data_IF_126830479859
#
_entry.id   IF_126830479859
#
_cell.length_a   1.000
_cell.length_b   1.000
_cell.length_c   1.000
_cell.angle_alpha   90.00
_cell.angle_beta   90.00
_cell.angle_gamma   90.00
#
_symmetry.space_group_name_H-M   'P 1'
#
loop_
_entity.id
_entity.type
_entity.pdbx_description
1 polymer ?
#
# COMPACT_ATOMS: atom_id res chain seq x y z
N UNK A 1 43.00 2.06 11.39
CA UNK A 1 41.43 1.97 11.75
C UNK A 1 40.94 3.21 11.86
N UNK A 2 40.24 3.43 10.66
CA UNK A 2 39.70 5.03 10.68
C UNK A 2 38.13 4.63 10.75
N UNK A 3 37.23 4.91 11.63
CA UNK A 3 35.79 4.65 11.96
C UNK A 3 35.24 5.85 11.54
N UNK A 4 35.04 5.43 10.22
CA UNK A 4 33.85 6.82 9.67
C UNK A 4 32.31 6.57 10.24
N UNK A 5 32.15 7.93 10.79
CA UNK A 5 30.86 8.17 11.82
C UNK A 5 30.18 7.75 11.03
N UNK A 6 28.94 6.52 11.55
CA UNK A 6 27.89 5.75 11.25
C UNK A 6 27.00 6.94 11.06
N UNK A 7 26.79 7.17 9.40
CA UNK A 7 24.97 7.83 9.87
C UNK A 7 24.40 7.38 10.05
N UNK A 8 23.30 7.34 11.51
CA UNK A 8 22.53 6.68 11.55
C UNK A 8 21.38 6.06 10.63
N UNK A 9 21.44 5.03 10.33
CA UNK A 9 19.91 4.88 8.92
C UNK A 9 19.03 4.75 9.47
N UNK A 10 17.91 5.16 9.29
CA UNK A 10 16.78 5.44 10.41
C UNK A 10 16.17 4.06 10.14
N UNK A 11 15.64 3.78 11.52
CA UNK A 11 15.06 2.35 11.93
C UNK A 11 14.43 1.43 11.20
N UNK A 12 13.59 2.20 10.47
CA UNK A 12 12.88 1.80 9.83
C UNK A 12 12.87 1.96 8.09
N UNK A 13 13.67 1.26 7.38
CA UNK A 13 14.01 1.44 5.98
C UNK A 13 13.80 0.36 5.07
N UNK A 14 12.56 0.71 3.77
CA UNK A 14 12.26 -0.46 3.17
C UNK A 14 13.45 -0.83 2.17
N UNK A 15 14.65 0.20 2.04
CA UNK A 15 16.05 -0.39 1.65
C UNK A 15 16.76 -1.18 2.49
N UNK A 16 16.34 -2.41 2.66
CA UNK A 16 17.00 -3.45 3.27
C UNK A 16 18.39 -3.78 2.69
N UNK A 17 18.42 -3.24 1.27
CA UNK A 17 19.52 -4.17 0.27
C UNK A 17 20.95 -3.10 0.47
N UNK A 18 20.74 -1.77 1.22
CA UNK A 18 21.48 -0.28 1.00
C UNK A 18 21.66 0.42 -0.30
N UNK A 19 20.74 -0.15 -1.39
CA UNK A 19 20.47 0.47 -2.45
C UNK A 19 19.14 1.95 -2.45
N UNK A 20 18.93 2.76 -3.16
CA UNK A 20 17.84 3.83 -3.05
C UNK A 20 16.83 3.15 -4.09
N UNK A 21 15.81 2.99 -3.59
CA UNK A 21 14.81 2.68 -4.74
C UNK A 21 13.36 3.32 -4.39
N UNK A 22 13.38 4.54 -5.02
CA UNK A 22 12.80 5.96 -4.55
C UNK A 22 11.29 5.54 -5.25
N UNK A 23 10.92 5.13 -6.46
CA UNK A 23 10.08 4.62 -7.02
C UNK A 23 9.39 3.52 -6.50
N UNK A 24 9.76 2.29 -6.15
CA UNK A 24 9.36 0.98 -5.54
C UNK A 24 9.04 1.63 -4.46
N UNK A 25 10.07 2.38 -3.43
CA UNK A 25 9.27 2.54 -2.01
C UNK A 25 8.21 3.46 -2.16
N UNK A 26 7.49 4.71 -2.98
CA UNK A 26 6.53 5.50 -3.13
C UNK A 26 5.35 4.85 -3.95
N UNK A 27 5.67 3.42 -4.71
CA UNK A 27 4.59 2.99 -4.90
C UNK A 27 4.13 1.91 -3.72
N UNK A 28 4.90 0.95 -3.18
CA UNK A 28 4.46 0.54 -1.58
C UNK A 28 3.64 1.44 -0.70
N UNK A 29 4.35 2.64 -0.59
CA UNK A 29 3.37 3.51 0.24
C UNK A 29 2.27 4.21 -0.17
N UNK A 30 2.14 4.36 -1.03
CA UNK A 30 0.99 4.22 -2.17
C UNK A 30 -0.35 3.70 -1.70
N UNK A 31 0.48 2.19 -2.23
CA UNK A 31 -0.45 0.81 -2.56
C UNK A 31 -1.13 0.47 -1.27
N UNK A 32 -0.44 0.66 0.08
CA UNK A 32 -0.76 0.29 1.15
C UNK A 32 -1.60 1.90 1.79
N UNK A 33 -1.20 2.79 1.47
CA UNK A 33 -2.32 3.75 2.06
C UNK A 33 -3.54 3.83 1.52
N UNK A 34 -3.56 3.89 0.19
CA UNK A 34 -4.26 3.63 -0.94
C UNK A 34 -5.79 2.32 -0.21
N UNK A 35 -5.21 1.18 -0.08
CA UNK A 35 -5.39 -0.01 0.45
C UNK A 35 -6.13 0.32 1.60
N UNK A 36 -5.67 0.78 2.78
CA UNK A 36 -6.23 1.39 4.11
C UNK A 36 -7.20 2.33 3.77
N UNK A 37 -7.17 2.99 2.88
CA UNK A 37 -8.73 3.96 2.63
C UNK A 37 -9.48 3.49 1.96
N UNK A 38 -9.42 2.43 1.56
CA UNK A 38 -10.49 1.32 0.83
C UNK A 38 -11.12 0.62 1.39
N UNK A 39 -10.11 -0.12 2.39
CA UNK A 39 -10.81 -0.55 3.53
C UNK A 39 -11.85 0.17 4.71
N UNK A 40 -11.39 1.65 5.67
CA UNK A 40 -11.47 2.10 6.22
C UNK A 40 -13.03 2.90 5.34
N UNK A 41 -12.97 3.38 4.20
CA UNK A 41 -14.09 3.77 3.45
C UNK A 41 -15.68 2.57 3.12
N UNK A 42 -14.69 1.24 3.04
CA UNK A 42 -15.57 0.44 3.04
C UNK A 42 -16.29 -0.21 3.74
N UNK A 43 -16.00 0.22 4.87
CA UNK A 43 -17.04 0.19 6.49
C UNK A 43 -17.91 1.36 6.47
N UNK A 44 -17.62 1.85 6.18
CA UNK A 44 -18.73 3.37 6.20
C UNK A 44 -19.92 3.72 5.51
N UNK A 45 -21.19 2.89 5.66
CA UNK A 45 -22.43 3.63 5.23
C UNK A 45 -21.82 4.36 3.80
N UNK A 46 -22.48 6.24 4.50
CA UNK A 46 -21.75 6.90 3.41
C UNK A 46 -20.80 6.61 2.11
N UNK A 47 -19.63 6.07 2.63
CA UNK A 47 -18.74 5.93 1.67
C UNK A 47 -18.46 4.96 1.13
N UNK A 48 -19.37 4.14 0.82
CA UNK A 48 -18.93 2.86 -0.14
C UNK A 48 -18.33 3.11 -1.12
N UNK A 49 -19.12 4.41 -1.93
CA UNK A 49 -18.61 4.55 -3.35
C UNK A 49 -17.40 4.54 -3.60
N UNK A 50 -16.75 5.77 -2.55
CA UNK A 50 -15.35 6.01 -2.16
C UNK A 50 -14.25 4.74 -1.98
N UNK A 51 -15.04 4.04 -1.06
CA UNK A 51 -14.55 2.68 -0.78
C UNK A 51 -14.19 1.81 -1.86
N UNK A 52 -15.18 1.96 -2.78
CA UNK A 52 -15.19 0.89 -4.17
C UNK A 52 -13.97 1.62 -4.89
N UNK A 53 -13.96 2.93 -5.01
CA UNK A 53 -13.05 3.71 -6.16
C UNK A 53 -11.79 3.16 -5.36
N UNK A 54 -11.71 3.46 -4.42
CA UNK A 54 -10.47 3.02 -3.84
C UNK A 54 -9.67 1.75 -3.64
N UNK A 55 -10.78 1.06 -3.60
CA UNK A 55 -10.57 -0.35 -3.96
C UNK A 55 -9.68 -0.88 -5.54
N UNK A 56 -10.72 -0.42 -6.51
CA UNK A 56 -10.41 -0.69 -7.63
C UNK A 56 -9.07 -0.03 -8.08
N UNK A 57 -8.83 1.25 -7.76
CA UNK A 57 -7.33 1.59 -7.63
C UNK A 57 -6.25 1.15 -7.11
N UNK A 58 -6.86 1.00 -5.81
CA UNK A 58 -5.71 0.04 -4.90
C UNK A 58 -5.09 -1.27 -4.76
N UNK A 59 -5.98 -2.00 -5.81
CA UNK A 59 -5.33 -3.65 -5.82
C UNK A 59 -5.26 -3.32 -6.77
N UNK A 60 -4.70 -2.98 -8.35
CA UNK A 60 -4.21 -3.04 -9.18
C UNK A 60 -2.65 -2.53 -8.91
N UNK A 61 -2.55 -0.94 -7.94
CA UNK A 61 -1.90 -0.67 -7.90
C UNK A 61 -0.69 -1.32 -7.01
N UNK A 62 -1.44 -2.17 -6.19
CA UNK A 62 -0.32 -3.15 -5.25
C UNK A 62 -0.17 -4.35 -5.73
N UNK A 63 -0.95 -4.42 -6.79
CA UNK A 63 -0.33 -5.99 -7.58
C UNK A 63 1.00 -5.23 -8.84
N UNK A 64 0.65 -4.19 -8.98
CA UNK A 64 1.97 -3.69 -10.45
C UNK A 64 2.93 -3.70 -9.31
N UNK A 65 3.04 -2.62 -8.05
CA UNK A 65 4.25 -2.47 -6.87
C UNK A 65 4.63 -3.97 -6.59
N UNK A 66 3.74 -4.82 -6.97
CA UNK A 66 4.78 -6.57 -6.23
C UNK A 66 5.25 -7.07 -6.91
N UNK A 67 5.11 -6.89 -8.22
CA UNK A 67 5.98 -7.28 -9.63
C UNK A 67 7.49 -6.50 -10.19
N UNK A 68 7.29 -5.06 -9.66
CA UNK A 68 8.35 -4.46 -9.81
C UNK A 68 9.29 -4.11 -8.39
N UNK A 69 8.81 -4.22 -7.47
CA UNK A 69 9.71 -4.07 -5.83
C UNK A 69 10.76 -5.10 -6.03
N UNK A 70 12.29 -4.11 -5.39
CA UNK A 70 13.47 -4.64 -5.36
C UNK A 70 13.60 -5.35 -4.02
N UNK A 71 12.69 -5.21 -2.68
CA UNK A 71 13.10 -5.80 -1.49
C UNK A 71 11.92 -6.07 -0.66
N UNK A 72 12.30 -7.18 0.16
CA UNK A 72 10.78 -8.18 0.61
C UNK A 72 10.31 -6.65 1.35
N UNK A 73 10.58 -5.70 2.16
CA UNK A 73 10.19 -4.70 2.66
C UNK A 73 9.35 -4.60 1.97
N UNK A 74 9.19 -3.99 0.75
CA UNK A 74 8.34 -3.34 0.32
C UNK A 74 7.08 -4.15 -0.40
N UNK A 75 7.60 -5.56 -0.71
CA UNK A 75 6.58 -6.63 -0.97
C UNK A 75 5.55 -6.74 0.24
N UNK A 76 6.13 -6.58 1.37
CA UNK A 76 4.93 -7.08 2.68
C UNK A 76 4.10 -5.57 2.83
N UNK A 77 4.86 -4.43 2.73
CA UNK A 77 3.68 -3.64 2.54
C UNK A 77 2.89 -3.92 1.25
N UNK A 78 2.87 -4.09 -0.16
CA UNK A 78 1.94 -4.49 -1.18
C UNK A 78 1.30 -5.01 -0.64
N UNK A 79 1.71 -6.66 -0.24
CA UNK A 79 0.45 -7.87 0.56
C UNK A 79 -0.46 -7.26 1.20
N UNK A 80 0.00 -5.85 2.52
CA UNK A 80 -0.98 -5.74 3.37
C UNK A 80 -2.22 -4.78 2.42
N UNK A 81 -1.45 -3.91 1.36
CA UNK A 81 -2.33 -2.95 0.62
C UNK A 81 -3.41 -3.39 -0.31
N UNK A 82 -2.61 -4.90 -0.65
CA UNK A 82 -3.36 -5.54 -1.75
C UNK A 82 -4.98 -6.01 -1.06
N UNK A 83 -4.59 -6.84 0.19
CA UNK A 83 -5.79 -7.38 1.29
C UNK A 83 -6.53 -5.91 1.76
N UNK A 84 -5.88 -4.99 2.37
CA UNK A 84 -6.49 -4.29 2.65
C UNK A 84 -7.97 -3.50 1.20
N UNK A 85 -7.27 -3.48 0.05
CA UNK A 85 -8.02 -2.66 -1.26
C UNK A 85 -8.97 -4.17 -1.31
N UNK A 86 -8.48 -5.08 -1.64
CA UNK A 86 -9.61 -6.29 -1.72
C UNK A 86 -10.82 -6.43 -0.78
N UNK A 87 -10.57 -6.46 0.44
CA UNK A 87 -11.28 -6.56 1.32
C UNK A 87 -12.34 -5.16 1.67
N UNK A 88 -11.65 -4.22 1.65
CA UNK A 88 -12.26 -2.62 1.38
C UNK A 88 -13.55 -2.63 0.21
N UNK A 89 -13.18 -3.25 -0.98
CA UNK A 89 -14.04 -3.30 -2.07
C UNK A 89 -14.80 -4.12 -1.90
N UNK A 90 -14.54 -5.41 -1.29
CA UNK A 90 -16.08 -6.08 -1.10
C UNK A 90 -16.83 -5.75 -0.03
N UNK A 91 -16.15 -5.12 0.78
CA UNK A 91 -17.59 -4.78 1.92
C UNK A 91 -18.32 -3.59 1.11
N UNK A 92 -18.01 -2.68 0.14
CA UNK A 92 -17.98 -1.27 -0.37
C UNK A 92 -19.02 -2.04 -1.34
N UNK A 93 -18.88 -3.35 -2.06
CA UNK A 93 -19.79 -3.92 -3.27
C UNK A 93 -20.94 -4.77 -2.54
N UNK A 94 -20.40 -5.43 -1.36
CA UNK A 94 -21.54 -5.74 -0.75
C UNK A 94 -22.80 -4.93 -0.30
N UNK A 95 -22.88 -3.59 -0.30
CA UNK A 95 -23.90 -2.45 0.15
C UNK A 95 -23.79 -1.47 -0.64
N UNK A 96 -23.51 -1.77 -2.32
CA UNK A 96 -23.88 -0.86 -3.40
C UNK A 96 -23.02 -0.08 -3.32
N UNK A 97 -21.54 -0.39 -3.49
CA UNK A 97 -20.57 0.62 -3.38
C UNK A 97 -20.58 0.97 -5.21
N UNK A 98 -21.30 1.30 -5.92
CA UNK A 98 -21.99 2.49 -7.16
C UNK A 98 -22.82 3.10 -6.69
N UNK A 99 -23.81 2.96 -5.67
CA UNK A 99 -24.77 4.21 -5.63
C UNK A 99 -24.01 5.34 -4.88
N UNK A 100 -24.59 6.39 -4.97
CA UNK A 100 -24.27 7.56 -4.53
C UNK A 100 -25.91 8.07 -3.25
#
# INVERSE_FOLDING_TARGET
MSQAAGKKRPAFTLNTDGERHPVENSLAVAAVSIGLCALVLGFIPPAHFFGMLAGVIGLPLALYSQLVSATTGERWLNVVGMVASFVGAAFAVSHGGFSI
#
